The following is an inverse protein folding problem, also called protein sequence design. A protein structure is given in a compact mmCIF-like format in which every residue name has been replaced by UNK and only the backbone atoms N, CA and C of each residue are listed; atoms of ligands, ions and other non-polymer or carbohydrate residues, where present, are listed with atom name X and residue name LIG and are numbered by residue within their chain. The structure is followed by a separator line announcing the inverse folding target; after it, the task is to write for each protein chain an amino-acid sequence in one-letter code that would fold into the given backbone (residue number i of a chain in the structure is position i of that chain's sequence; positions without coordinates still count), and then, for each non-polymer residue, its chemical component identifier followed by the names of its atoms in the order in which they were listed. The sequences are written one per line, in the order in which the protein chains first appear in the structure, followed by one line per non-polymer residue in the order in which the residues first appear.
data_IF_166747457802
#
_entry.id   IF_166747457802
#
_cell.length_a   1.000
_cell.length_b   1.000
_cell.length_c   1.000
_cell.angle_alpha   90.00
_cell.angle_beta   90.00
_cell.angle_gamma   90.00
#
_symmetry.space_group_name_H-M   'P 1'
#
loop_
_entity.id
_entity.type
_entity.pdbx_description
1 polymer ?
#
# COMPACT_ATOMS: atom_id res chain seq x y z
N UNK A 1 14.12 0.07 3.30
CA UNK A 1 13.13 0.21 2.76
C UNK A 1 11.73 -0.51 4.37
N UNK A 2 10.94 -0.28 4.69
CA UNK A 2 10.11 -0.17 5.25
C UNK A 2 8.58 -0.86 4.72
N UNK A 3 8.84 -2.36 5.77
CA UNK A 3 7.62 -2.96 5.83
C UNK A 3 6.51 -2.59 6.88
N UNK A 4 5.52 -2.82 7.06
CA UNK A 4 4.30 -2.45 7.86
C UNK A 4 3.09 -3.49 7.54
N UNK A 5 2.65 -4.29 8.99
CA UNK A 5 1.76 -5.17 9.28
C UNK A 5 0.76 -4.39 9.98
N UNK A 6 0.32 -3.16 9.82
CA UNK A 6 -0.66 -2.13 10.61
C UNK A 6 -1.68 -1.95 9.62
N UNK A 7 -2.27 -2.81 8.08
CA UNK A 7 -3.54 -2.63 8.18
C UNK A 7 -4.47 -2.51 9.21
N UNK A 8 -5.09 -1.43 8.89
CA UNK A 8 -6.54 -1.62 9.77
C UNK A 8 -7.65 -1.67 9.33
N UNK A 9 -7.60 -1.32 7.98
CA UNK A 9 -9.16 -1.39 7.02
C UNK A 9 -8.76 -1.76 5.49
N UNK A 10 -9.88 -2.55 4.86
CA UNK A 10 -9.83 -2.86 3.35
C UNK A 10 -11.13 -2.47 3.56
N UNK A 11 -11.42 -1.44 2.22
CA UNK A 11 -12.68 -1.11 1.74
C UNK A 11 -12.47 -1.15 0.28
N UNK A 12 -13.25 -2.16 -0.67
CA UNK A 12 -13.40 -2.39 -2.10
C UNK A 12 -12.07 -2.26 -2.26
N UNK A 13 -11.50 -1.75 -3.77
CA UNK A 13 -10.19 -1.62 -3.78
C UNK A 13 -8.83 -0.59 -2.94
N UNK A 14 -9.53 -0.24 -1.83
CA UNK A 14 -8.80 0.77 -0.78
C UNK A 14 -7.84 -0.21 0.54
N UNK A 15 -6.85 -0.06 0.65
CA UNK A 15 -6.14 -0.53 2.02
C UNK A 15 -6.01 0.55 2.91
N UNK A 16 -6.07 0.76 4.25
CA UNK A 16 -5.59 1.88 5.06
C UNK A 16 -4.22 1.17 5.95
N UNK A 17 -3.58 1.42 5.73
CA UNK A 17 -2.29 1.09 6.69
C UNK A 17 -1.95 2.33 7.78
N UNK A 18 -2.04 2.46 8.68
CA UNK A 18 -1.66 2.97 9.95
C UNK A 18 0.34 2.82 10.53
N UNK A 19 0.70 4.03 11.15
CA UNK A 19 1.88 3.99 11.80
C UNK A 19 2.73 4.44 10.29
N UNK A 20 2.08 4.45 9.25
CA UNK A 20 3.30 5.02 8.23
C UNK A 20 4.21 6.45 8.21
N UNK A 21 5.80 6.54 8.31
CA UNK A 21 6.40 7.74 8.11
C UNK A 21 7.26 7.91 7.01
N UNK A 22 7.24 9.03 6.25
CA UNK A 22 8.01 9.10 5.32
C UNK A 22 7.49 8.61 4.37
N UNK A 23 5.95 8.73 4.01
CA UNK A 23 5.35 7.97 2.45
C UNK A 23 4.68 9.09 1.53
N UNK A 24 4.70 9.48 0.60
CA UNK A 24 4.53 10.07 -0.57
C UNK A 24 3.14 10.06 -1.33
N UNK A 25 2.21 10.87 -1.77
CA UNK A 25 1.31 10.28 -2.59
C UNK A 25 1.50 10.20 -4.33
N UNK A 26 0.93 9.23 -4.30
CA UNK A 26 1.09 8.49 -6.00
C UNK A 26 2.75 7.61 -5.49
N UNK A 27 3.25 7.21 -4.63
CA UNK A 27 4.64 6.17 -3.98
C UNK A 27 3.78 4.84 -4.46
N UNK A 28 4.32 4.18 -5.11
CA UNK A 28 4.18 3.03 -5.78
C UNK A 28 4.28 2.27 -4.37
N UNK A 29 3.35 1.04 -3.92
CA UNK A 29 3.20 0.10 -2.82
C UNK A 29 3.17 -1.04 -3.22
N UNK A 30 4.12 -1.86 -2.50
CA UNK A 30 3.88 -3.71 -3.02
C UNK A 30 3.32 -4.02 -1.53
N UNK A 31 2.13 -4.97 -1.96
CA UNK A 31 1.01 -5.76 -0.82
C UNK A 31 1.33 -7.12 -1.02
N UNK A 32 2.24 -7.68 0.19
CA UNK A 32 2.43 -9.33 0.13
C UNK A 32 1.47 -10.02 1.31
N UNK A 33 0.96 -10.99 0.12
CA UNK A 33 -0.39 -11.90 1.23
C UNK A 33 0.61 -12.76 1.91
N UNK A 34 0.00 -13.48 2.52
CA UNK A 34 0.27 -15.01 3.33
C UNK A 34 0.74 -15.81 2.29
N UNK A 35 -0.01 -16.18 1.18
CA UNK A 35 0.64 -16.98 0.21
C UNK A 35 1.76 -16.96 -0.61
N UNK A 36 2.43 -15.67 0.11
CA UNK A 36 3.66 -15.00 -0.99
C UNK A 36 3.14 -14.29 -1.78
N UNK A 37 1.66 -14.28 -2.74
CA UNK A 37 1.62 -13.48 -4.00
C UNK A 37 2.12 -12.09 -3.34
N UNK A 38 2.28 -11.30 -4.47
CA UNK A 38 2.65 -9.73 -4.37
C UNK A 38 1.79 -8.94 -5.38
N UNK A 39 1.06 -7.99 -4.72
CA UNK A 39 -0.16 -7.27 -5.57
C UNK A 39 0.66 -5.81 -5.50
N UNK A 40 0.41 -5.02 -6.49
CA UNK A 40 1.32 -3.85 -6.57
C UNK A 40 -0.40 -2.33 -6.54
N UNK A 41 0.22 -1.73 -5.78
CA UNK A 41 -0.94 -0.53 -5.48
C UNK A 41 -0.10 0.94 -5.25
N UNK A 42 -0.63 1.84 -5.61
CA UNK A 42 -0.47 2.64 -5.44
C UNK A 42 -1.05 4.48 -4.15
N UNK A 43 -0.04 4.99 -3.32
CA UNK A 43 -0.75 5.98 -2.22
C UNK A 43 -1.86 7.15 -3.04
N UNK A 44 -2.86 6.95 -2.87
CA UNK A 44 -3.81 7.74 -3.03
C UNK A 44 -3.42 8.95 -2.07
N UNK A 45 -3.21 8.55 -0.33
CA UNK A 45 -3.65 10.13 0.57
C UNK A 45 -3.06 9.53 1.58
N UNK A 46 -2.02 10.48 2.44
CA UNK A 46 -1.45 10.52 3.42
C UNK A 46 -1.51 11.09 4.26
N UNK A 47 -2.34 11.38 5.32
CA UNK A 47 -2.63 11.75 6.19
C UNK A 47 -2.18 11.58 7.84
N UNK A 48 -1.22 12.37 8.55
CA UNK A 48 -1.17 12.40 9.43
C UNK A 48 0.51 10.78 9.72
N UNK A 49 -0.30 9.84 10.18
CA UNK A 49 0.11 8.85 10.44
C UNK A 49 -0.84 7.86 9.39
N UNK A 50 -1.92 8.07 8.54
CA UNK A 50 -2.63 6.63 8.01
C UNK A 50 -2.04 7.09 6.31
N UNK A 51 -1.87 6.50 5.86
CA UNK A 51 -1.94 5.99 3.91
C UNK A 51 -2.95 5.40 3.91
N UNK A 52 -3.68 5.92 2.61
CA UNK A 52 -4.56 4.85 2.03
C UNK A 52 -4.16 4.95 0.85
N UNK A 53 -3.84 3.54 0.39
CA UNK A 53 -3.23 2.39 -0.85
C UNK A 53 -4.18 1.75 -1.77
N UNK A 54 -4.42 2.11 -3.05
CA UNK A 54 -5.34 1.71 -4.04
C UNK A 54 -4.45 0.63 -4.43
N UNK A 55 -5.24 -0.40 -4.76
CA UNK A 55 -4.83 -1.70 -5.11
C UNK A 55 -4.71 -1.75 -6.59
N UNK A 56 -4.05 -2.25 -6.91
CA UNK A 56 -3.89 -2.94 -8.49
C UNK A 56 -4.52 -3.66 -9.24
N UNK A 57 -5.78 -4.24 -9.36
CA UNK A 57 -6.41 -5.03 -9.40
C UNK A 57 -7.52 -5.93 -8.32
N UNK A 58 -7.81 -6.95 -7.91
CA UNK A 58 -8.79 -7.42 -7.49
C UNK A 58 -8.16 -7.00 -5.93
N UNK A 59 -9.18 -6.47 -4.35
CA UNK A 59 -9.15 -7.23 -3.38
C UNK A 59 -9.10 -8.37 -2.76
N UNK A 60 -9.79 -9.34 -3.54
CA UNK A 60 -10.32 -10.05 -3.25
C UNK A 60 -9.18 -11.78 -2.49
N UNK A 61 -9.30 -11.96 -1.64
CA UNK A 61 -8.56 -12.83 -0.59
C UNK A 61 -6.97 -12.02 0.34
N UNK A 62 -6.89 -10.61 0.59
CA UNK A 62 -6.45 -9.86 1.41
C UNK A 62 -6.89 -10.50 2.65
N UNK A 63 -6.06 -11.04 3.14
CA UNK A 63 -6.45 -11.30 4.80
C UNK A 63 -5.53 -9.78 5.75
N UNK A 64 -6.46 -9.43 6.02
CA UNK A 64 -5.78 -8.09 7.15
C UNK A 64 -4.87 -8.34 7.95
N UNK A 65 -4.85 -9.86 8.72
CA UNK A 65 -3.86 -9.00 10.13
C UNK A 65 -2.62 -10.34 9.24
N UNK A 66 -3.02 -11.10 7.94
CA UNK A 66 -1.25 -11.77 7.14
C UNK A 66 -0.84 -10.66 6.44
N UNK A 67 -0.69 -9.87 6.10
CA UNK A 67 -0.82 -9.33 5.22
C UNK A 67 0.14 -8.20 5.29
N UNK A 68 1.32 -7.61 4.43
CA UNK A 68 2.04 -6.98 4.75
C UNK A 68 2.78 -5.99 3.90
N UNK A 69 2.73 -4.78 4.07
CA UNK A 69 2.46 -3.48 2.91
C UNK A 69 4.18 -3.08 2.91
N UNK A 70 4.76 -2.85 1.39
CA UNK A 70 5.77 -2.26 1.47
C UNK A 70 5.59 -1.21 0.66
N UNK A 71 6.45 -0.24 1.23
CA UNK A 71 6.55 1.26 0.78
C UNK A 71 7.85 1.27 0.04
N UNK A 72 7.79 1.34 -1.09
CA UNK A 72 8.58 1.67 -2.11
C UNK A 72 9.84 2.89 -2.00
N UNK A 73 9.20 3.97 -1.28
CA UNK A 73 9.85 5.45 -1.69
C UNK A 73 10.03 5.85 -2.78
N UNK A 74 9.58 4.98 -4.01
CA UNK A 74 9.41 5.79 -5.47
C UNK A 74 8.28 6.00 -5.65
N UNK A 75 7.94 7.91 -6.26
CA UNK A 75 7.09 8.07 -6.40
C UNK A 75 7.18 7.76 -7.51
N UNK A 76 5.60 7.57 -8.97
CA UNK A 76 5.78 7.38 -10.15
C UNK A 76 6.22 8.26 -10.70
N UNK A 77 7.14 8.52 -11.36
CA UNK A 77 8.04 9.39 -12.35
C UNK A 77 7.28 9.31 -13.68
N UNK A 78 7.00 10.20 -14.54
CA UNK A 78 6.43 10.31 -15.44
C UNK A 78 7.96 10.92 -16.69
N UNK A 79 8.40 9.89 -17.37
CA UNK A 79 9.51 10.22 -18.24
C UNK A 79 9.03 11.26 -19.04
N UNK A 80 9.35 12.63 -18.83
CA UNK A 80 8.98 13.39 -20.23
C UNK A 80 10.36 13.18 -21.21
N UNK A 81 10.03 13.01 -22.20
CA UNK A 81 10.49 13.72 -23.42
C UNK A 81 10.38 14.85 -23.87
#
# INVERSE_FOLDING_TARGET
MKEYKTVIQVAGPLVFVEGVSNVGYNELVEIILPSGEKRRGQVLEVSKNIAVVQLFGASAGLDIANTSVKFLGETMKLTVS
#
